data_IF_471444563650
#
_entry.id   IF_471444563650
#
_cell.length_a   1.000
_cell.length_b   1.000
_cell.length_c   1.000
_cell.angle_alpha   90.00
_cell.angle_beta   90.00
_cell.angle_gamma   90.00
#
_symmetry.space_group_name_H-M   'P 1'
#
loop_
_entity.id
_entity.type
_entity.pdbx_description
1 polymer ?
#
# COMPACT_ATOMS: atom_id res chain seq x y z
N UNK A 1 11.22 -3.52 21.72
CA UNK A 1 10.37 -2.94 20.40
C UNK A 1 11.05 -3.21 19.29
N UNK A 2 11.25 -3.90 18.82
CA UNK A 2 11.41 -4.34 17.32
C UNK A 2 10.70 -3.11 16.27
N UNK A 3 11.85 -2.29 15.81
CA UNK A 3 11.56 -1.67 14.98
C UNK A 3 10.87 -2.32 13.58
N UNK A 4 9.77 -1.80 13.15
CA UNK A 4 8.98 -2.16 12.11
C UNK A 4 9.75 -2.44 10.77
N UNK A 5 9.93 -3.41 10.17
CA UNK A 5 10.75 -3.05 8.83
C UNK A 5 9.58 -2.93 7.46
N UNK A 6 9.46 -1.69 7.51
CA UNK A 6 8.62 -1.42 6.39
C UNK A 6 8.82 -1.78 4.67
N UNK A 7 10.04 -1.89 4.56
CA UNK A 7 10.18 -2.40 3.33
C UNK A 7 9.85 -3.59 3.53
N UNK A 8 9.93 -4.23 4.23
CA UNK A 8 9.20 -5.51 4.15
C UNK A 8 7.78 -6.15 4.22
N UNK A 9 7.26 -5.44 4.99
CA UNK A 9 6.17 -4.93 5.19
C UNK A 9 5.37 -4.65 4.07
N UNK A 10 6.13 -3.83 3.27
CA UNK A 10 5.68 -3.29 1.71
C UNK A 10 5.67 -4.20 0.78
N UNK A 11 6.61 -5.28 0.88
CA UNK A 11 6.82 -6.90 -0.01
C UNK A 11 5.96 -7.30 0.26
N UNK A 12 5.66 -8.28 1.24
CA UNK A 12 5.23 -8.95 1.81
C UNK A 12 3.43 -8.27 1.18
N UNK A 13 3.16 -7.25 1.38
CA UNK A 13 1.47 -6.47 1.53
C UNK A 13 1.34 -6.89 -0.30
N UNK A 14 2.36 -6.51 -0.98
CA UNK A 14 2.40 -6.10 -2.33
C UNK A 14 2.17 -7.69 -2.80
N UNK A 15 3.06 -9.16 -2.40
CA UNK A 15 3.01 -9.84 -2.95
C UNK A 15 2.01 -10.82 -2.37
N UNK A 16 0.70 -9.95 -1.14
CA UNK A 16 -0.47 -10.47 -0.52
C UNK A 16 -1.58 -10.46 -1.47
N UNK A 17 -1.42 -8.87 -3.00
CA UNK A 17 -2.47 -8.34 -3.60
C UNK A 17 -2.42 -9.31 -5.08
N UNK A 18 -0.59 -9.53 -5.25
CA UNK A 18 -0.77 -9.87 -6.67
C UNK A 18 0.38 -10.75 -6.71
N UNK A 19 0.19 -11.56 -6.15
CA UNK A 19 1.10 -12.92 -5.85
C UNK A 19 2.24 -12.62 -6.02
N UNK A 20 3.13 -13.85 -6.32
CA UNK A 20 4.62 -13.77 -6.42
C UNK A 20 5.57 -13.32 -7.98
N UNK A 21 6.18 -12.68 -8.04
CA UNK A 21 6.36 -12.60 -9.58
C UNK A 21 7.12 -13.76 -9.86
N UNK A 22 6.70 -13.80 -11.18
CA UNK A 22 7.50 -14.45 -11.86
C UNK A 22 9.34 -14.59 -12.37
N UNK A 23 9.15 -13.43 -11.82
CA UNK A 23 11.09 -12.93 -11.78
C UNK A 23 11.40 -12.46 -10.65
N UNK A 24 12.55 -12.90 -10.00
CA UNK A 24 12.82 -12.10 -8.74
C UNK A 24 12.25 -10.68 -8.51
N UNK A 25 11.72 -10.10 -8.10
CA UNK A 25 11.91 -8.44 -7.60
C UNK A 25 12.11 -7.91 -6.20
N UNK A 26 12.70 -7.50 -5.50
CA UNK A 26 12.83 -7.36 -3.87
C UNK A 26 12.15 -5.93 -4.40
N UNK A 27 10.75 -6.04 -4.01
CA UNK A 27 9.72 -4.77 -3.55
C UNK A 27 9.71 -3.98 -2.34
N UNK A 28 11.13 -4.80 -1.21
CA UNK A 28 11.45 -3.96 -0.56
C UNK A 28 12.95 -2.85 -0.87
N UNK A 29 13.05 -2.69 -2.16
CA UNK A 29 14.38 -1.97 -2.47
C UNK A 29 13.50 -0.51 -3.02
N UNK A 30 12.06 -0.86 -2.94
CA UNK A 30 11.15 0.59 -3.83
C UNK A 30 10.88 1.52 -2.74
N UNK A 31 10.58 0.56 -1.24
CA UNK A 31 10.25 1.10 0.04
C UNK A 31 11.02 2.92 0.23
N UNK A 32 11.08 3.91 0.67
CA UNK A 32 11.33 5.08 1.05
C UNK A 32 10.70 6.41 0.43
N UNK A 33 11.27 7.27 -0.54
CA UNK A 33 10.46 8.13 -1.00
C UNK A 33 11.05 7.91 -2.71
N UNK A 34 10.47 6.67 -2.84
CA UNK A 34 10.54 6.91 -4.05
C UNK A 34 9.39 6.70 -5.27
N UNK A 35 9.36 7.27 -6.67
CA UNK A 35 8.42 7.43 -7.20
C UNK A 35 7.72 5.49 -7.35
N UNK A 36 8.40 4.43 -7.30
CA UNK A 36 7.60 3.26 -7.70
C UNK A 36 7.02 2.66 -6.66
N UNK A 37 7.49 3.23 -5.27
CA UNK A 37 6.76 2.70 -4.32
C UNK A 37 5.30 3.16 -4.17
N UNK A 38 5.15 4.64 -4.50
CA UNK A 38 4.01 5.24 -4.70
C UNK A 38 3.09 4.93 -5.37
N UNK A 39 3.49 4.88 -6.92
CA UNK A 39 2.86 4.19 -7.83
C UNK A 39 2.46 3.00 -7.49
N UNK A 40 2.64 1.89 -6.96
CA UNK A 40 2.67 0.83 -6.33
C UNK A 40 1.62 0.57 -5.35
N UNK A 41 1.90 1.39 -4.18
CA UNK A 41 0.15 1.61 -2.88
C UNK A 41 -0.52 2.38 -3.93
N UNK A 42 -0.46 3.01 -4.74
CA UNK A 42 -1.75 4.16 -5.54
C UNK A 42 -2.08 2.93 -6.52
N UNK A 43 -1.53 2.11 -6.99
CA UNK A 43 -2.82 1.17 -7.88
C UNK A 43 -3.42 0.15 -7.04
N UNK A 44 -2.45 -0.34 -5.78
CA UNK A 44 -3.41 -1.12 -5.23
C UNK A 44 -4.64 -0.56 -4.42
N UNK A 45 -4.37 0.18 -4.28
CA UNK A 45 -5.46 1.40 -3.58
C UNK A 45 -6.76 1.59 -4.54
N UNK A 46 -6.23 1.91 -5.51
CA UNK A 46 -7.50 2.09 -6.68
C UNK A 46 -8.13 0.93 -7.16
N UNK A 47 -7.25 -0.60 -6.86
CA UNK A 47 -7.90 -1.84 -6.93
C UNK A 47 -8.62 -1.99 -5.84
N UNK A 48 -8.33 -1.64 -4.57
CA UNK A 48 -9.38 -2.04 -3.70
C UNK A 48 -10.33 -1.18 -3.96
N UNK A 49 -10.66 0.11 -3.93
CA UNK A 49 -11.61 1.16 -4.05
C UNK A 49 -12.81 0.23 -4.97
N UNK A 50 -12.20 0.23 -6.23
CA UNK A 50 -13.03 -0.19 -7.59
C UNK A 50 -13.45 -1.70 -7.35
N UNK A 51 -12.62 -2.42 -6.93
CA UNK A 51 -13.20 -4.17 -7.00
C UNK A 51 -13.44 -4.62 -5.31
N UNK A 52 -13.14 -4.23 -4.55
CA UNK A 52 -13.41 -4.47 -3.25
C UNK A 52 -13.50 -3.85 -2.00
N UNK A 53 -14.90 -2.59 -2.82
CA UNK A 53 -15.26 -1.40 -1.60
C UNK A 53 -16.09 -1.69 -0.39
N UNK A 54 -16.68 -3.10 -0.51
CA UNK A 54 -17.40 -3.42 0.31
C UNK A 54 -16.94 -4.29 1.27
N UNK A 55 -15.37 -4.46 1.37
CA UNK A 55 -14.92 -5.11 2.09
C UNK A 55 -14.29 -4.07 3.43
N UNK A 56 -14.64 -2.65 3.34
CA UNK A 56 -14.14 -1.98 3.89
C UNK A 56 -15.10 -1.45 4.78
N UNK A 57 -15.05 -0.79 6.30
CA UNK A 57 -15.91 0.28 6.81
C UNK A 57 -15.69 1.45 6.13
N UNK A 58 -16.27 2.47 5.98
CA UNK A 58 -16.79 4.05 5.60
C UNK A 58 -15.55 4.24 5.77
N UNK A 59 -14.47 4.55 7.10
CA UNK A 59 -13.30 5.48 7.35
C UNK A 59 -12.52 4.56 7.06
N UNK A 60 -12.16 3.35 6.80
CA UNK A 60 -11.18 2.82 5.70
C UNK A 60 -11.25 3.17 4.77
N UNK A 61 -12.29 3.09 3.39
CA UNK A 61 -12.81 3.20 2.37
C UNK A 61 -12.75 4.64 2.21
N UNK A 62 -12.86 5.91 3.14
CA UNK A 62 -12.28 6.83 2.89
C UNK A 62 -10.96 7.22 3.32
N UNK A 63 -10.15 6.74 3.76
CA UNK A 63 -8.80 6.86 4.17
C UNK A 63 -8.00 6.11 2.75
N UNK A 64 -8.52 5.32 1.75
CA UNK A 64 -8.38 4.83 0.97
C UNK A 64 -8.40 5.68 -0.31
N UNK A 65 -9.58 6.33 -0.30
CA UNK A 65 -9.90 7.31 -1.46
C UNK A 65 -9.59 8.96 -1.59
N UNK A 66 -8.86 9.17 -0.39
CA UNK A 66 -8.06 10.35 0.24
C UNK A 66 -6.82 10.32 -0.01
N UNK A 67 -6.35 9.31 -0.14
CA UNK A 67 -5.12 8.77 -0.21
C UNK A 67 -4.81 8.83 -1.40
N UNK A 68 -5.98 8.00 -2.39
CA UNK A 68 -5.65 7.89 -4.08
C UNK A 68 -6.19 9.71 -4.59
N UNK A 69 -7.12 10.48 -4.41
CA UNK A 69 -6.94 11.71 -4.51
C UNK A 69 -5.69 12.40 -4.79
N UNK A 70 -5.09 12.26 -3.36
CA UNK A 70 -3.66 13.49 -3.02
C UNK A 70 -2.69 12.82 -3.87
N UNK A 71 -2.26 11.07 -4.27
CA UNK A 71 -1.71 10.49 -5.02
C UNK A 71 -1.80 11.08 -6.40
N UNK A 72 -2.49 11.48 -7.06
CA UNK A 72 -2.87 11.86 -8.11
C UNK A 72 -2.63 13.51 -8.06
N UNK A 73 -2.71 14.35 -7.28
CA UNK A 73 -2.66 15.72 -7.68
C UNK A 73 -1.52 16.32 -7.00
N UNK A 74 -0.52 15.73 -6.18
CA UNK A 74 0.84 16.10 -5.91
C UNK A 74 1.58 15.40 -4.76
N UNK A 75 1.18 13.85 -4.74
CA UNK A 75 1.74 13.27 -4.61
C UNK A 75 1.27 13.12 -2.64
N UNK A 76 1.77 11.89 -1.86
CA UNK A 76 1.72 11.49 -0.51
C UNK A 76 2.93 12.22 -0.08
N UNK A 77 3.10 12.41 1.10
CA UNK A 77 3.91 12.19 2.14
C UNK A 77 4.58 10.73 2.80
N UNK A 78 5.43 10.69 2.99
CA UNK A 78 5.97 9.37 3.59
C UNK A 78 5.44 8.98 4.66
N UNK A 79 4.81 9.55 6.14
CA UNK A 79 3.57 9.59 6.49
C UNK A 79 2.38 8.73 6.10
N UNK A 80 2.36 9.30 5.36
CA UNK A 80 0.83 8.71 4.54
C UNK A 80 1.16 7.85 3.93
N UNK A 81 2.19 7.17 3.17
CA UNK A 81 2.60 5.80 2.92
C UNK A 81 2.65 5.12 3.90
N UNK A 82 3.36 5.72 4.93
CA UNK A 82 2.93 4.12 6.44
C UNK A 82 1.52 3.87 6.71
N UNK A 83 0.92 4.85 6.17
CA UNK A 83 -0.63 4.38 6.91
C UNK A 83 -1.24 4.18 6.12
N UNK A 84 -1.03 4.09 4.83
CA UNK A 84 -1.61 3.67 4.00
C UNK A 84 -1.61 1.99 4.07
N UNK A 85 -0.01 1.72 3.82
CA UNK A 85 0.62 0.23 4.08
C UNK A 85 0.11 -0.77 4.83
N UNK A 86 0.15 0.23 6.10
CA UNK A 86 -0.29 -0.43 7.37
C UNK A 86 -1.92 -1.15 7.01
N UNK A 87 -3.08 -0.05 7.16
CA UNK A 87 -4.12 -0.14 6.50
C UNK A 87 -4.47 -1.85 5.66
N UNK A 88 -3.50 -1.80 4.54
CA UNK A 88 -3.75 -2.40 3.39
C UNK A 88 -3.01 -3.78 3.61
N UNK A 89 -2.33 -3.71 4.65
CA UNK A 89 -1.25 -5.15 5.22
C UNK A 89 -1.74 -5.68 6.17
N UNK A 90 -2.99 -4.79 7.33
CA UNK A 90 -3.53 -5.35 8.11
C UNK A 90 -4.92 -5.76 7.50
N UNK A 91 -5.62 -5.44 6.19
CA UNK A 91 -6.38 -5.71 5.49
C UNK A 91 -6.02 -7.29 4.71
N UNK A 92 -4.87 -7.37 4.62
CA UNK A 92 -4.34 -8.98 4.24
C UNK A 92 -4.13 -9.92 4.85
N UNK A 93 -3.84 -9.41 6.68
CA UNK A 93 -3.39 -10.41 7.60
C UNK A 93 -2.19 -10.67 7.12
N UNK A 94 -1.17 -9.52 6.67
CA UNK A 94 0.31 -9.55 6.94
C UNK A 94 0.95 -8.77 8.28
N UNK A 95 1.25 -9.47 9.17
CA UNK A 95 2.63 -9.18 9.99
C UNK A 95 4.11 -8.98 9.94
#
# INVERSE_FOLDING_TARGET
MSTIDYGMLFEKTVEAYWGNPKTPIYFANYWGDKFEMRAILFSIVVQEINYNPNSYDTDKLDSLKEYASKSSNGGTSHSENVQILKLLAEYKNVT
#
